data_IF_409228785777
#
_entry.id   IF_409228785777
#
_cell.length_a   1.000
_cell.length_b   1.000
_cell.length_c   1.000
_cell.angle_alpha   90.00
_cell.angle_beta   90.00
_cell.angle_gamma   90.00
#
_symmetry.space_group_name_H-M   'P 1'
#
loop_
_entity.id
_entity.type
_entity.pdbx_description
1 polymer ?
#
# COMPACT_ATOMS: atom_id res chain seq x y z
N UNK A 1 -2.17 -9.24 35.25
CA UNK A 1 -1.45 -8.50 34.40
C UNK A 1 -0.68 -9.08 33.74
N UNK A 2 -0.45 -8.48 32.37
CA UNK A 2 0.67 -9.21 31.06
C UNK A 2 0.34 -8.49 29.47
N UNK A 3 -0.81 -7.85 29.37
CA UNK A 3 -1.41 -7.73 27.83
C UNK A 3 0.17 -6.66 27.57
N UNK A 4 1.39 -7.18 26.96
CA UNK A 4 2.43 -6.56 26.66
C UNK A 4 2.80 -7.08 24.81
N UNK A 5 1.84 -7.60 24.46
CA UNK A 5 1.76 -8.01 22.84
C UNK A 5 1.57 -7.05 21.74
N UNK A 6 2.62 -6.71 21.87
CA UNK A 6 3.52 -6.10 20.86
C UNK A 6 3.26 -5.59 19.37
N UNK A 7 2.44 -4.47 19.52
CA UNK A 7 1.95 -4.08 18.18
C UNK A 7 3.23 -3.63 17.34
N UNK A 8 4.40 -4.06 17.51
CA UNK A 8 5.56 -4.09 16.84
C UNK A 8 5.34 -5.47 16.03
N UNK A 9 4.88 -6.75 16.83
CA UNK A 9 5.19 -7.98 16.24
C UNK A 9 4.05 -8.30 15.19
N UNK A 10 2.89 -7.74 15.13
CA UNK A 10 2.07 -7.92 13.97
C UNK A 10 2.58 -7.91 12.43
N UNK A 11 2.32 -8.75 11.58
CA UNK A 11 2.71 -9.03 10.17
C UNK A 11 2.07 -7.44 9.81
N UNK A 12 2.69 -7.16 9.30
CA UNK A 12 2.81 -5.08 8.49
C UNK A 12 2.26 -4.08 8.91
N UNK A 13 2.33 -4.50 10.37
CA UNK A 13 1.97 -3.49 12.01
C UNK A 13 3.20 -2.28 11.58
N UNK A 14 4.30 -2.81 11.31
CA UNK A 14 5.37 -1.61 11.41
C UNK A 14 6.09 -1.64 9.83
N UNK A 15 6.66 -0.52 9.64
CA UNK A 15 7.27 0.11 8.45
C UNK A 15 8.65 0.64 8.27
N UNK A 16 9.50 0.94 7.86
CA UNK A 16 10.77 1.83 7.94
C UNK A 16 10.59 3.56 7.55
N UNK A 17 11.00 4.09 7.95
CA UNK A 17 10.93 5.59 7.45
C UNK A 17 11.16 5.89 6.35
N UNK A 18 11.73 5.16 5.48
CA UNK A 18 11.98 5.47 3.83
C UNK A 18 10.16 4.63 3.10
N UNK A 19 9.85 3.73 3.61
CA UNK A 19 8.77 3.28 3.19
C UNK A 19 7.14 4.12 3.75
N UNK A 20 7.77 4.96 4.77
CA UNK A 20 6.73 6.08 5.49
C UNK A 20 6.72 7.34 4.44
N UNK A 21 7.61 7.48 4.15
CA UNK A 21 8.03 8.82 2.94
C UNK A 21 7.46 8.43 1.76
N UNK A 22 7.65 6.85 1.25
CA UNK A 22 7.27 6.29 -0.22
C UNK A 22 5.69 6.38 -0.56
N UNK A 23 5.30 5.69 0.79
CA UNK A 23 3.97 5.25 1.19
C UNK A 23 2.80 6.36 1.07
N UNK A 24 3.26 7.19 2.32
CA UNK A 24 2.24 8.24 2.69
C UNK A 24 2.47 9.72 2.07
N UNK A 25 3.79 9.84 1.45
CA UNK A 25 4.85 10.92 1.04
C UNK A 25 4.91 12.06 2.26
N UNK A 26 5.26 11.20 3.10
CA UNK A 26 5.52 12.15 4.30
C UNK A 26 7.50 12.73 3.96
N UNK A 27 7.32 13.76 4.76
CA UNK A 27 8.95 14.30 4.44
C UNK A 27 9.80 13.28 6.27
N UNK A 28 10.71 13.42 5.93
CA UNK A 28 11.81 13.08 7.14
C UNK A 28 11.52 13.90 8.49
N UNK A 29 11.80 15.34 7.67
CA UNK A 29 11.26 16.31 8.77
C UNK A 29 10.16 16.05 9.72
N UNK A 30 9.05 15.89 9.05
CA UNK A 30 7.48 15.20 9.38
C UNK A 30 7.58 14.37 10.78
N UNK A 31 8.19 13.19 9.83
CA UNK A 31 8.57 11.98 10.96
C UNK A 31 9.45 12.46 11.92
N UNK A 32 10.12 12.91 12.06
CA UNK A 32 11.02 13.42 12.63
C UNK A 32 10.11 14.38 13.95
N UNK A 33 9.48 15.28 13.19
CA UNK A 33 9.31 16.06 14.55
C UNK A 33 7.90 15.46 14.61
N UNK A 34 6.90 14.65 14.48
CA UNK A 34 5.73 13.69 15.23
C UNK A 34 6.78 12.67 15.83
N UNK A 35 7.72 11.93 16.24
CA UNK A 35 8.87 11.45 16.87
C UNK A 35 8.64 12.31 18.25
N UNK A 36 9.58 13.44 17.93
CA UNK A 36 10.04 14.75 19.07
C UNK A 36 8.21 15.46 19.69
N UNK A 37 7.16 15.21 18.84
CA UNK A 37 5.96 15.49 19.68
C UNK A 37 5.24 14.16 20.14
N UNK A 38 6.27 13.26 20.40
CA UNK A 38 5.38 11.83 21.07
C UNK A 38 4.70 11.19 20.54
N UNK A 39 4.47 11.50 19.10
CA UNK A 39 2.99 11.06 18.79
C UNK A 39 3.37 9.87 17.81
N UNK A 40 4.40 9.58 17.52
CA UNK A 40 5.33 8.61 16.47
C UNK A 40 6.38 7.82 17.33
N UNK A 41 6.10 6.64 17.90
CA UNK A 41 7.05 5.67 18.02
C UNK A 41 8.12 5.14 17.19
N UNK A 42 9.54 5.22 17.59
CA UNK A 42 10.43 4.81 16.78
C UNK A 42 10.96 3.46 16.82
N UNK A 43 11.82 2.71 16.49
CA UNK A 43 13.06 1.48 16.83
C UNK A 43 14.00 1.77 15.66
N UNK A 44 15.46 2.14 16.17
CA UNK A 44 16.02 1.72 15.66
C UNK A 44 16.38 0.75 15.21
N UNK A 45 16.61 0.10 13.78
CA UNK A 45 16.76 -1.27 13.34
C UNK A 45 18.01 -0.96 11.85
N UNK A 46 18.44 -2.39 11.89
CA UNK A 46 19.81 -2.07 10.32
C UNK A 46 18.87 -3.03 9.30
N UNK A 47 18.99 -3.42 8.19
CA UNK A 47 18.83 -4.26 7.36
C UNK A 47 20.11 -4.31 6.48
N UNK A 48 21.21 -5.06 6.34
CA UNK A 48 22.26 -5.46 5.74
C UNK A 48 22.78 -4.16 5.56
N UNK A 49 23.55 -3.36 7.29
CA UNK A 49 23.87 -2.44 7.34
C UNK A 49 23.41 -1.52 7.05
N UNK A 50 22.28 -0.83 6.53
CA UNK A 50 22.01 0.21 6.63
C UNK A 50 20.86 0.39 7.75
N UNK A 51 21.11 1.39 8.56
CA UNK A 51 19.91 1.73 9.86
C UNK A 51 18.69 2.54 9.05
N UNK A 52 17.71 2.57 9.77
CA UNK A 52 16.50 2.37 9.18
C UNK A 52 15.46 2.81 10.88
N UNK A 53 14.63 3.73 10.57
CA UNK A 53 13.94 4.02 11.76
C UNK A 53 12.48 3.05 11.40
N UNK A 54 12.35 2.09 12.33
CA UNK A 54 11.14 1.25 12.27
C UNK A 54 10.05 2.03 13.47
N UNK A 55 9.24 1.84 12.41
CA UNK A 55 7.55 2.64 12.58
C UNK A 55 6.48 2.35 12.73
N UNK A 56 5.45 2.75 13.91
CA UNK A 56 4.37 1.66 13.57
C UNK A 56 3.79 2.61 12.26
N UNK A 57 2.89 1.25 12.03
CA UNK A 57 2.10 1.93 10.75
C UNK A 57 0.58 2.73 11.16
N UNK A 58 0.10 2.46 12.01
CA UNK A 58 -1.21 3.14 12.33
C UNK A 58 -1.16 4.74 13.11
N UNK A 59 0.12 4.59 13.60
CA UNK A 59 0.48 6.19 13.95
C UNK A 59 1.01 6.84 13.14
N UNK A 60 2.07 6.22 11.80
CA UNK A 60 2.16 7.03 10.38
C UNK A 60 0.68 7.10 10.00
N UNK A 61 0.16 6.31 9.71
CA UNK A 61 -1.33 6.86 9.34
C UNK A 61 -2.29 7.41 9.98
N UNK A 62 -2.46 8.39 10.97
CA UNK A 62 -2.82 8.93 11.84
C UNK A 62 -2.78 10.16 11.69
N UNK A 63 -0.98 10.07 11.44
CA UNK A 63 -0.43 11.62 11.28
C UNK A 63 -0.86 12.13 10.17
N UNK A 64 -0.88 10.99 9.07
CA UNK A 64 -1.04 11.77 7.79
C UNK A 64 -2.30 12.28 7.46
N UNK A 65 -3.55 11.23 8.42
CA UNK A 65 -5.03 11.86 8.82
C UNK A 65 -4.68 13.19 9.18
N UNK A 66 -3.83 13.44 10.37
CA UNK A 66 -3.98 14.60 11.08
C UNK A 66 -3.33 15.90 10.07
N UNK A 67 -2.33 15.85 9.48
CA UNK A 67 -1.46 16.82 8.61
C UNK A 67 -1.99 16.70 7.28
N UNK A 68 -2.42 15.66 6.32
CA UNK A 68 -3.16 16.14 4.98
C UNK A 68 -4.42 16.00 5.00
N UNK A 69 -4.59 15.78 5.89
CA UNK A 69 -6.50 15.03 5.93
C UNK A 69 -7.26 13.96 5.52
N UNK A 70 -8.00 13.24 5.34
CA UNK A 70 -8.67 11.87 5.16
C UNK A 70 -8.52 11.93 3.54
N UNK A 71 -8.88 12.79 3.05
CA UNK A 71 -8.48 12.71 1.28
C UNK A 71 -7.56 12.57 0.60
N UNK A 72 -6.19 12.90 1.15
CA UNK A 72 -4.92 12.02 0.71
C UNK A 72 -4.58 10.82 0.75
N UNK A 73 -5.30 9.84 1.66
CA UNK A 73 -5.65 8.58 1.65
C UNK A 73 -6.31 7.98 1.38
N UNK A 74 -7.87 8.27 1.22
CA UNK A 74 -8.85 7.86 -0.18
C UNK A 74 -8.72 8.24 -1.33
N UNK A 75 -7.53 9.54 -2.14
CA UNK A 75 -7.27 9.42 -3.40
C UNK A 75 -6.07 8.47 -3.33
N UNK A 76 -5.61 7.78 -2.83
CA UNK A 76 -4.11 7.35 -2.91
C UNK A 76 -4.90 5.67 -3.17
N UNK A 77 -5.82 5.29 -2.14
CA UNK A 77 -6.33 4.31 -2.01
C UNK A 77 -7.33 4.09 -3.18
N UNK A 78 -8.07 5.21 -3.53
CA UNK A 78 -9.29 4.86 -4.81
C UNK A 78 -7.99 4.90 -5.79
N UNK A 79 -7.10 5.58 -6.04
CA UNK A 79 -6.04 5.88 -7.34
C UNK A 79 -5.22 3.84 -7.49
N UNK A 80 -5.30 3.52 -6.39
CA UNK A 80 -4.73 2.20 -6.39
C UNK A 80 -5.53 0.85 -6.63
N UNK A 81 -6.77 0.97 -6.52
CA UNK A 81 -7.90 0.51 -6.83
C UNK A 81 -8.23 0.72 -8.29
N UNK A 82 -8.59 1.75 -8.73
CA UNK A 82 -8.50 1.82 -10.29
C UNK A 82 -7.66 1.69 -11.13
N UNK A 83 -6.45 1.27 -10.37
CA UNK A 83 -5.61 0.59 -11.27
C UNK A 83 -5.42 -0.76 -11.59
N UNK A 84 -5.86 -1.17 -10.49
CA UNK A 84 -6.33 -2.60 -10.22
C UNK A 84 -7.20 -2.98 -11.24
N UNK A 85 -8.16 -2.63 -10.99
CA UNK A 85 -9.86 -2.38 -11.68
C UNK A 85 -9.26 -1.87 -13.48
N UNK A 86 -8.52 -1.20 -13.43
CA UNK A 86 -7.81 -1.19 -15.10
C UNK A 86 -7.53 -2.84 -15.71
N UNK A 87 -6.57 -3.06 -14.74
CA UNK A 87 -5.87 -4.14 -15.18
C UNK A 87 -6.73 -5.50 -15.55
N UNK A 88 -7.74 -5.29 -14.53
CA UNK A 88 -8.44 -6.75 -14.69
C UNK A 88 -9.45 -6.76 -16.24
N UNK A 89 -9.85 -5.54 -16.21
CA UNK A 89 -10.31 -4.38 -17.60
C UNK A 89 -9.63 -5.50 -18.63
N UNK A 90 -8.35 -4.88 -19.17
CA UNK A 90 -7.42 -5.38 -19.86
C UNK A 90 -7.75 -6.85 -20.24
N UNK A 91 -7.13 -7.67 -18.89
CA UNK A 91 -7.19 -9.19 -18.99
C UNK A 91 -8.57 -9.24 -19.61
N UNK A 92 -9.49 -9.12 -18.99
CA UNK A 92 -10.86 -9.89 -19.83
C UNK A 92 -10.96 -9.57 -21.07
N UNK A 93 -10.62 -8.33 -21.47
CA UNK A 93 -11.03 -8.15 -22.63
C UNK A 93 -10.34 -8.99 -23.81
N UNK A 94 -9.01 -9.20 -23.21
CA UNK A 94 -8.32 -10.23 -23.90
C UNK A 94 -8.53 -11.27 -24.03
N UNK A 95 -8.90 -12.07 -22.80
CA UNK A 95 -9.56 -13.31 -22.86
C UNK A 95 -10.82 -13.17 -23.62
N UNK A 96 -11.72 -12.36 -23.52
CA UNK A 96 -13.34 -12.59 -24.15
C UNK A 96 -12.67 -12.09 -26.09
N UNK A 97 -11.47 -11.68 -26.53
CA UNK A 97 -10.51 -11.56 -27.62
C UNK A 97 -10.49 -12.96 -28.52
N UNK A 98 -9.89 -13.62 -27.49
CA UNK A 98 -9.58 -14.70 -27.39
C UNK A 98 -10.64 -15.85 -27.75
N UNK A 99 -11.63 -16.18 -26.56
CA UNK A 99 -12.81 -16.45 -26.79
C UNK A 99 -13.40 -16.46 -28.14
N UNK A 100 -13.73 -14.96 -28.84
CA UNK A 100 -14.57 -14.82 -29.82
C UNK A 100 -13.41 -15.22 -31.15
N UNK A 101 -12.58 -15.77 -31.44
CA UNK A 101 -11.52 -16.33 -31.95
C UNK A 101 -11.68 -17.38 -31.95
N UNK A 102 -11.69 -18.24 -30.64
CA UNK A 102 -11.68 -19.36 -30.80
C UNK A 102 -13.49 -19.79 -31.49
N UNK A 103 -14.84 -19.32 -31.20
CA UNK A 103 -15.86 -19.32 -31.16
C UNK A 103 -15.87 -19.26 -32.82
N UNK A 104 -15.64 -18.24 -33.49
CA UNK A 104 -15.08 -18.10 -35.41
C UNK A 104 -14.90 -19.71 -36.06
N UNK A 105 -13.29 -19.59 -35.54
CA UNK A 105 -12.93 -20.83 -35.50
C UNK A 105 -14.17 -22.20 -35.33
N UNK A 106 -14.52 -22.07 -34.23
CA UNK A 106 -15.32 -23.49 -34.57
C UNK A 106 -16.52 -23.05 -35.03
N UNK A 107 -17.25 -21.85 -35.39
CA UNK A 107 -18.31 -21.69 -36.39
C UNK A 107 -17.75 -22.32 -37.76
N UNK A 108 -16.89 -22.01 -38.05
CA UNK A 108 -16.02 -22.01 -39.29
C UNK A 108 -15.66 -23.64 -39.78
N UNK A 109 -15.45 -24.48 -38.89
CA UNK A 109 -15.50 -26.01 -38.55
C UNK A 109 -16.94 -26.63 -38.68
N UNK A 110 -18.15 -25.83 -37.98
CA UNK A 110 -19.28 -26.08 -38.64
C UNK A 110 -19.82 -25.95 -39.66
N UNK A 111 -19.19 -25.72 -40.45
CA UNK A 111 -20.06 -24.69 -41.80
C UNK A 111 -21.04 -23.73 -41.59
N UNK A 112 -21.04 -23.17 -40.28
CA UNK A 112 -22.02 -22.29 -40.02
C UNK A 112 -21.57 -20.52 -40.34
#
# INVERSE_FOLDING_TARGET
>A
MGEGFSDWARKGATLSDKSARKEFGLTQEEIIQAINDGKLQYRENSIHGNPFLRLLRHEVEALVEEKHGNAFLKRKRFTKELSEVNQDIKRLRAEIESLEKRKKELQEMLGE
#
